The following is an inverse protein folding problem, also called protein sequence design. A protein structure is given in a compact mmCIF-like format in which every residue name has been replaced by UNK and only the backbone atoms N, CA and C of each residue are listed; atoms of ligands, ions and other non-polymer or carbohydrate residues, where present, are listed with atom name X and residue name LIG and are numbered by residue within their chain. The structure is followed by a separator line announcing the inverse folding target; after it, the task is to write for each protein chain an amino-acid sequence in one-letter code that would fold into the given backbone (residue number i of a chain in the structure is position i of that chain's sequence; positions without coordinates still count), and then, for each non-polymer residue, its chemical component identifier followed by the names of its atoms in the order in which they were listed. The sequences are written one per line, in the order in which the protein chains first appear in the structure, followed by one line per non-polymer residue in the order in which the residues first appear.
data_IF_406753686433
#
_entry.id   IF_406753686433
#
_cell.length_a   1.000
_cell.length_b   1.000
_cell.length_c   1.000
_cell.angle_alpha   90.00
_cell.angle_beta   90.00
_cell.angle_gamma   90.00
#
_symmetry.space_group_name_H-M   'P 1'
#
loop_
_entity.id
_entity.type
_entity.pdbx_description
1 polymer ?
#
# COMPACT_ATOMS: atom_id res chain seq x y z
N UNK A 1 14.01 19.53 11.34
CA UNK A 1 14.23 17.72 11.17
C UNK A 1 14.54 17.34 12.79
N UNK A 2 13.40 17.50 13.14
CA UNK A 2 13.43 16.78 14.78
C UNK A 2 12.72 15.32 14.49
N UNK A 3 11.42 15.33 13.60
CA UNK A 3 10.73 13.98 13.31
C UNK A 3 11.23 13.22 12.45
N UNK A 4 12.45 13.71 11.51
CA UNK A 4 12.85 13.27 10.85
C UNK A 4 14.16 11.71 11.62
N UNK A 5 14.80 12.53 12.39
CA UNK A 5 15.53 12.58 13.35
C UNK A 5 14.96 11.05 14.23
N UNK A 6 13.84 11.34 14.61
CA UNK A 6 12.87 10.36 15.68
C UNK A 6 12.82 8.87 14.41
N UNK A 7 12.39 9.17 13.65
CA UNK A 7 12.07 8.19 12.74
C UNK A 7 13.17 7.64 12.06
N UNK A 8 14.39 8.50 12.09
CA UNK A 8 15.85 7.28 11.34
C UNK A 8 16.22 6.73 12.94
N UNK A 9 16.15 7.10 14.05
CA UNK A 9 16.65 6.75 15.00
C UNK A 9 15.84 5.29 15.82
N UNK A 10 14.46 5.53 15.09
CA UNK A 10 13.54 4.30 15.22
C UNK A 10 14.04 3.10 14.47
N UNK A 11 14.61 3.54 13.27
CA UNK A 11 14.79 2.93 12.28
C UNK A 11 15.90 1.60 12.35
N UNK A 12 17.05 2.51 13.36
CA UNK A 12 18.35 2.09 13.85
C UNK A 12 17.98 0.52 14.51
N UNK A 13 17.04 0.83 15.31
CA UNK A 13 16.55 -0.09 16.71
C UNK A 13 15.89 -1.17 16.06
N UNK A 14 14.86 -1.24 15.22
CA UNK A 14 14.43 -2.34 14.75
C UNK A 14 14.60 -3.92 14.60
N UNK A 15 15.90 -3.33 14.02
CA UNK A 15 16.48 -4.75 13.68
C UNK A 15 17.02 -5.73 14.85
N UNK A 16 17.07 -5.14 15.97
CA UNK A 16 17.39 -5.33 17.41
C UNK A 16 16.47 -6.48 18.00
N UNK A 17 15.42 -5.38 17.98
CA UNK A 17 13.88 -5.73 18.19
C UNK A 17 12.74 -6.60 17.49
N UNK A 18 13.30 -6.86 16.09
CA UNK A 18 12.29 -7.71 15.27
C UNK A 18 12.96 -8.84 14.73
N UNK A 19 14.57 -8.65 14.89
CA UNK A 19 15.32 -10.18 14.38
C UNK A 19 15.70 -9.44 12.67
N UNK A 20 15.13 -8.42 12.05
CA UNK A 20 15.23 -8.39 10.86
C UNK A 20 14.89 -6.94 10.74
N UNK A 21 15.67 -6.36 9.40
CA UNK A 21 15.39 -4.95 9.11
C UNK A 21 14.24 -4.79 8.38
N UNK A 22 13.55 -3.64 9.27
CA UNK A 22 12.40 -2.81 8.83
C UNK A 22 12.52 -1.54 8.16
N UNK A 23 12.56 -1.30 6.80
CA UNK A 23 12.63 -0.28 6.67
C UNK A 23 11.56 1.25 6.67
N UNK A 24 11.84 1.97 6.98
CA UNK A 24 11.14 3.34 6.98
C UNK A 24 9.99 3.64 5.53
N UNK A 25 8.94 3.08 5.57
CA UNK A 25 8.05 3.00 4.10
C UNK A 25 8.23 4.85 4.24
N UNK A 26 7.68 5.09 3.00
CA UNK A 26 7.04 6.46 2.22
C UNK A 26 5.64 6.99 3.49
N UNK A 27 4.80 6.05 3.88
CA UNK A 27 3.98 6.70 4.87
C UNK A 27 4.31 7.09 6.10
N UNK A 28 5.71 6.90 6.91
CA UNK A 28 6.47 7.44 7.54
C UNK A 28 7.28 8.90 6.99
N UNK A 29 8.22 8.57 6.25
CA UNK A 29 9.00 10.02 5.72
C UNK A 29 8.18 11.01 5.18
N UNK A 30 7.18 10.67 4.71
CA UNK A 30 6.20 11.86 4.35
C UNK A 30 5.38 13.03 5.54
N UNK A 31 4.73 12.10 6.40
CA UNK A 31 4.66 12.61 7.62
C UNK A 31 5.85 13.55 8.34
N UNK A 32 7.06 12.38 8.77
CA UNK A 32 8.15 13.24 9.51
C UNK A 32 8.67 14.75 8.59
N UNK A 33 8.52 14.74 7.57
CA UNK A 33 9.09 15.91 6.98
C UNK A 33 7.92 16.76 7.19
N UNK A 34 6.56 16.70 6.63
CA UNK A 34 5.77 17.99 7.01
C UNK A 34 5.94 18.77 8.31
N UNK A 35 5.61 17.87 8.89
CA UNK A 35 5.89 17.71 10.69
C UNK A 35 6.71 18.74 11.03
N UNK A 36 8.27 18.41 10.38
CA UNK A 36 9.17 19.25 10.69
C UNK A 36 9.34 20.65 9.74
N UNK A 37 8.35 21.20 8.80
CA UNK A 37 8.55 22.61 8.58
C UNK A 37 6.72 23.19 9.04
N UNK A 38 5.98 22.41 10.06
CA UNK A 38 5.00 23.13 10.61
C UNK A 38 3.58 22.68 10.11
N UNK A 39 3.63 21.73 9.51
CA UNK A 39 2.37 21.41 8.08
C UNK A 39 1.53 21.05 9.69
N UNK A 40 0.19 21.02 9.48
CA UNK A 40 -1.02 20.50 10.39
C UNK A 40 -0.80 19.17 10.74
N UNK A 41 -0.93 18.73 11.97
CA UNK A 41 -0.84 17.42 12.47
C UNK A 41 -2.45 16.62 11.63
N UNK A 42 -3.75 17.33 11.88
CA UNK A 42 -4.76 17.29 11.68
C UNK A 42 -5.31 17.01 9.84
N UNK A 43 -4.27 17.45 9.03
CA UNK A 43 -4.50 17.69 7.80
C UNK A 43 -3.41 16.56 6.71
N UNK A 44 -2.49 16.32 7.91
CA UNK A 44 -1.29 15.04 7.20
C UNK A 44 -1.88 13.90 6.52
N UNK A 45 -3.19 13.20 6.84
CA UNK A 45 -3.77 12.84 5.80
C UNK A 45 -4.04 12.63 4.48
N UNK A 46 -4.54 13.97 4.41
CA UNK A 46 -4.73 14.66 3.12
C UNK A 46 -3.90 14.18 1.75
N UNK A 47 -2.37 14.34 2.18
CA UNK A 47 -0.80 14.39 1.07
C UNK A 47 -1.41 13.48 0.52
N UNK A 48 -0.83 12.61 1.44
CA UNK A 48 -0.92 10.65 0.42
C UNK A 48 -2.35 10.66 -0.53
N UNK A 49 -3.52 11.11 0.94
CA UNK A 49 -4.82 10.75 -0.37
C UNK A 49 -4.69 11.76 -1.87
N UNK A 50 -4.35 12.62 -1.98
CA UNK A 50 -4.22 13.30 -2.86
C UNK A 50 -3.51 12.45 -3.10
N UNK A 51 -2.22 12.74 -3.24
CA UNK A 51 -1.12 12.16 -3.90
C UNK A 51 -1.74 10.61 -4.69
N UNK A 52 -2.42 9.82 -3.99
CA UNK A 52 -3.44 8.54 -4.23
C UNK A 52 -4.57 9.17 -5.81
N UNK A 53 -5.15 9.89 -5.39
CA UNK A 53 -5.84 10.52 -6.35
C UNK A 53 -5.66 10.22 -7.81
N UNK A 54 -4.35 11.18 -7.80
CA UNK A 54 -3.99 11.83 -8.88
C UNK A 54 -3.45 10.11 -9.99
N UNK A 55 -2.58 9.44 -9.04
CA UNK A 55 -2.87 7.91 -9.78
C UNK A 55 -3.87 7.40 -10.17
N UNK A 56 -4.87 7.18 -9.64
CA UNK A 56 -6.28 6.74 -9.66
C UNK A 56 -6.89 7.17 -11.05
N UNK A 57 -6.79 9.21 -10.92
CA UNK A 57 -7.20 9.31 -12.36
C UNK A 57 -6.26 9.02 -13.72
N UNK A 58 -4.89 8.91 -13.61
CA UNK A 58 -4.09 8.20 -14.20
C UNK A 58 -4.50 6.87 -14.88
N UNK A 59 -4.78 5.86 -13.76
CA UNK A 59 -4.85 4.62 -14.33
C UNK A 59 -5.87 4.89 -14.54
N UNK A 60 -7.31 5.60 -14.49
CA UNK A 60 -8.40 6.07 -15.23
C UNK A 60 -8.62 5.98 -16.54
N UNK A 61 -7.58 6.83 -17.10
CA UNK A 61 -6.96 7.48 -18.17
C UNK A 61 -6.65 6.29 -19.04
N UNK A 62 -5.64 5.51 -18.58
CA UNK A 62 -4.85 4.72 -18.65
C UNK A 62 -6.26 3.38 -19.37
N UNK A 63 -6.83 2.84 -18.31
CA UNK A 63 -8.09 2.29 -18.93
C UNK A 63 -8.94 2.67 -20.18
N UNK A 64 -8.87 3.72 -20.39
CA UNK A 64 -10.21 4.19 -21.29
C UNK A 64 -9.46 3.94 -22.63
N UNK A 65 -7.99 4.44 -23.05
CA UNK A 65 -7.40 4.39 -24.08
C UNK A 65 -6.80 2.40 -23.97
N UNK A 66 -6.65 1.80 -22.96
CA UNK A 66 -5.76 0.42 -23.09
C UNK A 66 -6.58 -0.39 -22.38
N UNK A 67 -8.19 -1.29 -22.07
CA UNK A 67 -8.49 -1.38 -21.09
C UNK A 67 -7.97 -3.07 -20.90
N UNK A 68 -7.46 -3.05 -19.41
CA UNK A 68 -7.14 -4.16 -18.95
C UNK A 68 -8.24 -5.47 -18.10
N UNK A 69 -9.36 -4.67 -18.04
CA UNK A 69 -9.93 -5.16 -16.50
C UNK A 69 -10.23 -6.43 -16.68
N UNK A 70 -10.83 -7.27 -18.28
CA UNK A 70 -10.99 -8.51 -18.39
C UNK A 70 -9.68 -9.50 -17.81
N UNK A 71 -8.60 -9.27 -18.40
CA UNK A 71 -7.51 -9.86 -18.17
C UNK A 71 -6.62 -9.03 -16.93
N UNK A 72 -6.96 -8.62 -15.55
CA UNK A 72 -6.91 -7.95 -14.73
C UNK A 72 -7.64 -9.18 -13.78
N UNK A 73 -9.07 -9.71 -14.03
CA UNK A 73 -10.10 -10.14 -13.56
C UNK A 73 -9.83 -11.79 -13.81
N UNK A 74 -9.36 -12.23 -15.07
CA UNK A 74 -9.43 -13.28 -15.20
C UNK A 74 -8.06 -13.49 -14.57
N UNK A 75 -7.09 -13.31 -14.02
CA UNK A 75 -5.81 -13.82 -13.62
C UNK A 75 -6.20 -13.28 -12.03
N UNK A 76 -6.73 -12.53 -11.87
CA UNK A 76 -7.24 -12.58 -9.77
C UNK A 76 -8.35 -14.08 -9.60
N UNK A 77 -8.93 -14.50 -10.75
CA UNK A 77 -9.75 -15.70 -10.55
C UNK A 77 -8.57 -17.02 -10.47
N UNK A 78 -7.25 -16.80 -10.70
CA UNK A 78 -6.74 -18.29 -11.16
C UNK A 78 -6.65 -18.80 -9.65
N UNK A 79 -5.82 -17.88 -8.75
CA UNK A 79 -5.35 -18.27 -7.64
C UNK A 79 -6.68 -18.45 -6.12
N UNK A 80 -7.71 -18.15 -7.16
CA UNK A 80 -9.11 -17.86 -5.62
C UNK A 80 -9.21 -19.39 -5.15
N UNK A 81 -9.37 -19.52 -3.94
CA UNK A 81 -9.59 -20.70 -3.35
C UNK A 81 -10.96 -20.92 -2.72
N UNK A 82 -11.44 -21.48 -2.80
CA UNK A 82 -13.07 -22.26 -2.58
C UNK A 82 -12.48 -22.53 -1.05
N UNK A 83 -13.27 -21.91 0.17
CA UNK A 83 -13.01 -22.56 1.19
C UNK A 83 -14.39 -22.80 1.64
N UNK A 84 -15.42 -22.80 1.52
CA UNK A 84 -16.53 -23.02 2.11
C UNK A 84 -17.04 -24.90 1.76
N UNK A 85 -18.49 -25.42 1.94
CA UNK A 85 -18.47 -26.73 2.40
C UNK A 85 -18.82 -27.22 0.51
N UNK A 86 -18.40 -27.95 0.33
CA UNK A 86 -17.97 -28.20 -1.24
C UNK A 86 -18.86 -29.62 -1.40
N UNK A 87 -20.14 -29.28 -2.20
CA UNK A 87 -21.10 -30.44 -2.81
C UNK A 87 -20.50 -31.79 -3.16
N UNK A 88 -21.12 -32.89 -2.52
CA UNK A 88 -20.24 -34.11 -2.72
C UNK A 88 -19.65 -34.55 -4.71
N UNK A 89 -18.79 -34.61 -4.58
CA UNK A 89 -17.92 -35.08 -6.01
C UNK A 89 -17.91 -33.84 -6.61
N UNK A 90 -17.20 -32.60 -5.49
CA UNK A 90 -16.78 -31.27 -6.64
C UNK A 90 -15.06 -31.57 -6.43
N UNK A 91 -14.38 -31.60 -7.67
CA UNK A 91 -13.21 -31.75 -7.83
C UNK A 91 -12.65 -30.13 -8.25
N UNK A 92 -11.77 -29.55 -6.85
CA UNK A 92 -10.83 -28.34 -7.48
C UNK A 92 -10.09 -28.13 -8.91
N UNK A 93 -10.25 -26.87 -9.04
CA UNK A 93 -9.89 -27.15 -10.48
C UNK A 93 -8.39 -27.26 -10.92
N UNK A 94 -8.26 -28.18 -11.86
CA UNK A 94 -6.94 -28.23 -12.62
C UNK A 94 -6.97 -26.64 -13.67
#
# INVERSE_FOLDING_TARGET
MTYVRIAEAIESVLPDVFGKALMLNVSAAIPAVLLGVGFPLAALKGVPILARTAGLIGHLTEELAHSIGFALSYQATREVVYDGEAPDGFQPGI
#
